data_IF_991566307771
#
_entry.id   IF_991566307771
#
_cell.length_a   1.000
_cell.length_b   1.000
_cell.length_c   1.000
_cell.angle_alpha   90.00
_cell.angle_beta   90.00
_cell.angle_gamma   90.00
#
_symmetry.space_group_name_H-M   'P 1'
#
loop_
_entity.id
_entity.type
_entity.pdbx_description
1 polymer ?
#
# COMPACT_ATOMS: atom_id res chain seq x y z
N UNK A 1 -26.44 11.42 -6.66
CA UNK A 1 -26.44 10.82 -5.24
C UNK A 1 -27.67 11.02 -4.17
N UNK A 2 -28.24 10.27 -4.56
CA UNK A 2 -30.18 10.13 -3.19
C UNK A 2 -28.78 10.25 -2.08
N UNK A 3 -29.83 11.05 -1.17
CA UNK A 3 -29.37 10.97 0.42
C UNK A 3 -30.21 9.57 0.83
N UNK A 4 -28.30 8.97 1.53
CA UNK A 4 -29.62 7.76 1.57
C UNK A 4 -29.69 7.56 3.10
N UNK A 5 -30.55 8.83 3.64
CA UNK A 5 -30.95 9.04 5.00
C UNK A 5 -32.22 8.36 5.29
N UNK A 6 -32.93 7.50 4.33
CA UNK A 6 -34.30 6.79 4.60
C UNK A 6 -34.47 5.29 4.67
N UNK A 7 -34.08 4.65 4.86
CA UNK A 7 -34.10 3.45 5.42
C UNK A 7 -34.46 3.26 6.46
N UNK A 8 -35.59 2.92 7.07
CA UNK A 8 -35.45 3.45 8.65
C UNK A 8 -35.24 2.00 9.06
N UNK A 9 -34.33 2.70 10.15
CA UNK A 9 -34.06 1.53 10.92
C UNK A 9 -35.02 0.77 12.19
N UNK A 10 -36.03 0.14 11.40
CA UNK A 10 -37.21 -0.71 12.33
C UNK A 10 -36.55 -1.94 12.14
N UNK A 11 -36.32 -2.48 13.55
CA UNK A 11 -35.87 -3.94 13.83
C UNK A 11 -33.99 -4.01 13.51
N UNK A 12 -33.51 -2.95 14.08
CA UNK A 12 -31.94 -2.99 14.53
C UNK A 12 -31.95 -4.26 15.58
N UNK A 13 -31.40 -5.74 15.82
CA UNK A 13 -30.84 -6.08 16.49
C UNK A 13 -29.77 -5.26 17.00
N UNK A 14 -29.81 -5.42 17.66
CA UNK A 14 -27.98 -5.16 18.54
C UNK A 14 -27.36 -5.86 18.04
N UNK A 15 -26.94 -5.95 17.00
CA UNK A 15 -25.51 -6.45 16.14
C UNK A 15 -23.93 -6.27 17.15
N UNK A 16 -23.63 -7.51 17.89
CA UNK A 16 -22.21 -7.71 18.11
C UNK A 16 -21.04 -6.66 17.42
N UNK A 17 -20.96 -5.77 18.36
CA UNK A 17 -19.47 -4.91 17.67
C UNK A 17 -18.61 -5.66 17.16
N UNK A 18 -17.37 -5.15 16.09
CA UNK A 18 -16.66 -6.36 15.92
C UNK A 18 -15.51 -5.43 15.14
N UNK A 19 -14.59 -5.65 14.90
CA UNK A 19 -13.10 -4.90 14.89
C UNK A 19 -13.13 -5.00 13.05
N UNK A 20 -13.21 -5.70 11.95
CA UNK A 20 -12.31 -6.39 11.03
C UNK A 20 -13.73 -6.91 10.42
N UNK A 21 -14.18 -6.19 9.24
CA UNK A 21 -14.54 -6.59 8.23
C UNK A 21 -13.64 -7.54 7.33
N UNK A 22 -14.43 -8.30 6.82
CA UNK A 22 -13.99 -9.33 5.61
C UNK A 22 -14.86 -9.75 4.28
N UNK A 23 -14.42 -9.45 3.05
CA UNK A 23 -15.64 -9.65 2.32
C UNK A 23 -14.72 -10.21 1.16
N UNK A 24 -15.38 -11.65 0.32
CA UNK A 24 -15.02 -12.02 -0.51
C UNK A 24 -15.23 -13.43 -1.16
N UNK A 25 -15.16 -14.07 -1.97
CA UNK A 25 -15.81 -14.78 -2.74
C UNK A 25 -16.47 -16.01 -1.75
N UNK A 26 -17.78 -16.77 -1.77
CA UNK A 26 -18.30 -17.40 -0.77
C UNK A 26 -17.69 -18.88 -0.73
N UNK A 27 -16.45 -19.12 -1.67
CA UNK A 27 -15.47 -20.34 -1.93
C UNK A 27 -14.34 -19.78 -0.74
N UNK A 28 -13.72 -18.74 -0.35
CA UNK A 28 -12.88 -18.57 0.63
C UNK A 28 -13.90 -18.69 1.88
N UNK A 29 -14.67 -18.75 2.23
CA UNK A 29 -15.67 -18.67 3.82
C UNK A 29 -14.49 -19.68 4.73
N UNK A 30 -14.33 -20.93 4.38
CA UNK A 30 -13.84 -22.02 4.91
C UNK A 30 -12.53 -21.75 5.37
N UNK A 31 -11.31 -21.19 3.60
CA UNK A 31 -10.15 -21.53 4.55
C UNK A 31 -10.10 -19.92 5.10
N UNK A 32 -10.52 -18.88 5.37
CA UNK A 32 -11.12 -17.24 5.75
C UNK A 32 -11.06 -18.02 7.44
N UNK A 33 -12.02 -19.48 7.79
CA UNK A 33 -12.11 -19.69 9.29
C UNK A 33 -10.83 -19.17 9.96
N UNK A 34 -9.89 -20.08 9.74
CA UNK A 34 -9.29 -20.28 10.38
C UNK A 34 -8.05 -18.47 11.15
N UNK A 35 -8.14 -17.89 9.81
CA UNK A 35 -7.45 -16.77 9.94
C UNK A 35 -8.73 -15.81 10.80
N UNK A 36 -9.76 -15.86 10.87
CA UNK A 36 -10.74 -15.05 11.87
C UNK A 36 -10.50 -15.45 13.14
N UNK A 37 -10.33 -16.90 13.30
CA UNK A 37 -9.78 -17.38 14.72
C UNK A 37 -9.08 -16.68 15.18
N UNK A 38 -7.46 -16.97 14.11
CA UNK A 38 -6.25 -16.30 15.10
C UNK A 38 -6.39 -14.70 15.20
N UNK A 39 -7.52 -14.36 14.54
CA UNK A 39 -7.60 -12.57 14.72
C UNK A 39 -8.19 -12.36 16.36
N UNK A 40 -9.12 -13.51 16.79
CA UNK A 40 -9.87 -13.62 17.88
C UNK A 40 -8.75 -13.46 18.96
N UNK A 41 -7.76 -14.78 18.65
CA UNK A 41 -6.24 -14.56 19.40
C UNK A 41 -5.85 -13.62 20.01
N UNK A 42 -5.66 -12.60 19.17
CA UNK A 42 -5.15 -11.42 18.72
C UNK A 42 -6.00 -10.23 19.35
N UNK A 43 -7.24 -10.42 19.94
CA UNK A 43 -8.42 -9.47 20.39
C UNK A 43 -8.74 -8.64 19.32
N UNK A 44 -8.62 -9.23 18.33
CA UNK A 44 -9.23 -8.57 16.87
C UNK A 44 -10.56 -9.80 16.66
N UNK A 45 -12.03 -8.90 17.10
CA UNK A 45 -13.84 -9.46 16.98
C UNK A 45 -13.81 -9.17 15.01
N UNK A 46 -13.42 -10.94 14.35
CA UNK A 46 -13.20 -10.43 12.90
C UNK A 46 -14.99 -11.18 12.37
N UNK A 47 -15.31 -10.51 11.15
CA UNK A 47 -16.78 -11.27 10.54
C UNK A 47 -16.57 -10.99 9.20
N UNK A 48 -16.80 -12.19 8.08
CA UNK A 48 -16.61 -12.58 7.16
C UNK A 48 -17.97 -12.87 6.70
N UNK A 49 -18.30 -11.88 5.34
CA UNK A 49 -19.57 -11.97 4.30
C UNK A 49 -19.18 -11.93 2.92
N UNK A 50 -19.35 -12.78 2.68
CA UNK A 50 -19.10 -13.35 0.95
C UNK A 50 -20.10 -11.94 -0.05
N UNK A 51 -19.70 -12.06 -1.65
CA UNK A 51 -19.95 -11.18 -2.45
C UNK A 51 -21.33 -11.69 -2.67
N UNK A 52 -21.74 -12.89 -2.56
CA UNK A 52 -23.32 -13.27 -3.00
C UNK A 52 -24.40 -13.62 -1.97
N UNK A 53 -23.32 -13.22 -0.83
CA UNK A 53 -24.88 -12.77 0.60
C UNK A 53 -24.90 -10.84 0.34
N UNK A 54 -23.64 -10.48 -0.02
CA UNK A 54 -23.82 -9.00 0.30
C UNK A 54 -24.46 -8.91 -1.51
N UNK A 55 -25.06 -9.07 -2.82
CA UNK A 55 -25.61 -9.05 -3.23
C UNK A 55 -26.67 -9.48 -3.28
N UNK A 56 -27.20 -10.57 -2.63
CA UNK A 56 -28.12 -11.25 -2.02
C UNK A 56 -29.25 -10.13 -1.19
N UNK A 57 -28.41 -9.97 -0.10
CA UNK A 57 -28.77 -8.96 0.91
C UNK A 57 -29.58 -7.93 0.29
N UNK A 58 -28.96 -6.67 -0.75
CA UNK A 58 -28.84 -5.50 -1.18
C UNK A 58 -30.08 -5.75 -2.19
N UNK A 59 -30.25 -6.67 -2.98
CA UNK A 59 -31.76 -7.13 -4.07
C UNK A 59 -32.79 -7.15 -3.34
N UNK A 60 -32.86 -7.32 -2.46
CA UNK A 60 -34.19 -6.60 -1.88
C UNK A 60 -34.55 -5.15 -1.76
N UNK A 61 -33.78 -4.37 -1.92
CA UNK A 61 -34.08 -2.79 -1.92
C UNK A 61 -33.83 -2.14 -3.10
N UNK A 62 -34.94 -2.05 -3.87
CA UNK A 62 -35.48 -1.64 -5.15
C UNK A 62 -33.94 -0.35 -5.60
N UNK A 63 -33.90 0.72 -4.41
CA UNK A 63 -32.97 1.69 -5.14
C UNK A 63 -31.41 1.36 -4.85
N UNK A 64 -31.13 -0.17 -4.51
CA UNK A 64 -29.73 -0.80 -4.68
C UNK A 64 -29.69 -1.69 -5.97
N UNK A 65 -30.60 -2.70 -5.90
CA UNK A 65 -30.74 -3.56 -6.44
C UNK A 65 -30.56 -3.69 -7.78
N UNK A 66 -30.08 -2.50 -8.45
CA UNK A 66 -29.61 -1.88 -10.34
C UNK A 66 -28.37 -1.52 -9.94
N UNK A 67 -27.95 -1.09 -8.71
CA UNK A 67 -26.10 -0.73 -8.68
C UNK A 67 -25.29 -1.52 -8.99
N UNK A 68 -24.02 -1.19 -9.80
CA UNK A 68 -22.36 -2.06 -9.76
C UNK A 68 -22.14 -2.70 -8.51
N UNK A 69 -21.81 -3.80 -8.82
CA UNK A 69 -21.19 -4.13 -7.46
C UNK A 69 -20.13 -3.57 -6.33
N UNK A 70 -19.64 -2.50 -7.20
CA UNK A 70 -18.78 -1.78 -6.08
C UNK A 70 -19.44 -0.58 -5.50
N UNK A 71 -20.61 -0.58 -6.11
CA UNK A 71 -21.60 0.62 -5.48
C UNK A 71 -22.61 -0.19 -4.44
N UNK A 72 -22.39 -1.21 -4.02
CA UNK A 72 -23.01 -2.56 -3.40
C UNK A 72 -22.50 -2.51 -2.35
N UNK A 73 -20.76 -2.89 -2.76
CA UNK A 73 -20.13 -3.50 -1.31
C UNK A 73 -19.95 -2.12 -0.41
N UNK A 74 -19.79 -0.74 -1.03
CA UNK A 74 -19.28 0.61 -0.34
C UNK A 74 -20.91 0.66 -0.08
N UNK A 75 -21.97 0.51 0.13
CA UNK A 75 -23.40 0.54 0.67
C UNK A 75 -23.10 -0.06 2.22
N UNK A 76 -22.92 -1.44 1.70
CA UNK A 76 -22.72 -2.58 2.84
C UNK A 76 -21.70 -2.29 3.84
N UNK A 77 -20.56 -1.69 3.33
CA UNK A 77 -19.46 -1.25 4.15
C UNK A 77 -19.80 -0.03 5.15
N UNK A 78 -20.50 0.98 4.31
CA UNK A 78 -21.05 1.97 4.96
C UNK A 78 -22.01 1.64 6.12
N UNK A 79 -23.18 0.98 6.17
CA UNK A 79 -23.77 0.46 6.89
C UNK A 79 -23.17 -0.44 8.38
N UNK A 80 -22.13 -1.13 7.87
CA UNK A 80 -21.54 -1.81 8.60
C UNK A 80 -20.59 -0.98 9.85
N UNK A 81 -19.98 -0.04 9.03
CA UNK A 81 -19.46 0.85 10.13
C UNK A 81 -20.31 1.72 10.79
N UNK A 82 -21.22 2.10 10.44
CA UNK A 82 -22.53 3.00 11.05
C UNK A 82 -22.75 1.53 12.50
N UNK A 83 -22.85 0.51 12.17
CA UNK A 83 -23.76 -0.19 12.83
C UNK A 83 -22.98 -0.53 13.66
N UNK A 84 -21.70 -1.67 13.67
CA UNK A 84 -21.05 -2.28 14.39
C UNK A 84 -19.45 -1.62 14.60
N UNK A 85 -18.81 -0.14 14.09
CA UNK A 85 -18.17 0.72 14.46
C UNK A 85 -16.61 -0.16 13.93
N UNK A 86 -16.91 -0.92 12.67
CA UNK A 86 -15.48 -2.04 12.16
C UNK A 86 -14.57 -0.49 12.22
N UNK A 87 -13.49 -0.99 12.55
CA UNK A 87 -12.17 -0.02 11.94
C UNK A 87 -11.45 -0.52 10.69
N UNK A 88 -11.05 -1.93 10.39
CA UNK A 88 -10.25 -2.80 9.45
C UNK A 88 -11.25 -2.94 8.47
N UNK A 89 -10.99 -3.08 7.00
CA UNK A 89 -11.84 -3.32 5.61
C UNK A 89 -11.10 -4.22 5.38
N UNK A 90 -10.79 -6.21 4.81
CA UNK A 90 -9.60 -7.11 4.33
C UNK A 90 -10.60 -7.68 3.34
N UNK A 91 -10.43 -7.24 1.57
CA UNK A 91 -11.03 -7.70 0.49
C UNK A 91 -10.10 -8.89 0.33
N UNK A 92 -10.91 -10.39 0.11
CA UNK A 92 -10.36 -11.13 -0.04
C UNK A 92 -10.12 -11.14 -2.04
N UNK A 93 -9.72 -11.46 -2.56
CA UNK A 93 -9.75 -11.43 -4.01
C UNK A 93 -9.24 -10.46 -5.17
N UNK A 94 -9.21 -10.53 -6.53
CA UNK A 94 -8.22 -9.62 -7.56
C UNK A 94 -9.34 -8.42 -7.66
N UNK A 95 -9.58 -7.70 -8.40
CA UNK A 95 -10.48 -6.78 -8.90
C UNK A 95 -11.40 -7.87 -9.86
N UNK A 96 -11.05 -8.82 -10.11
CA UNK A 96 -12.41 -9.40 -10.94
C UNK A 96 -13.27 -9.86 -9.99
N UNK A 97 -12.73 -10.39 -9.05
CA UNK A 97 -13.65 -11.23 -8.26
C UNK A 97 -14.70 -10.00 -7.20
N UNK A 98 -13.76 -9.43 -6.41
CA UNK A 98 -14.08 -8.23 -5.60
C UNK A 98 -13.38 -6.72 -6.13
N UNK A 99 -14.50 -6.07 -6.98
CA UNK A 99 -14.07 -5.03 -7.66
C UNK A 99 -13.34 -3.64 -7.11
N UNK A 100 -12.76 -2.73 -7.61
CA UNK A 100 -12.41 -1.61 -7.27
C UNK A 100 -12.99 -0.77 -7.81
N UNK A 101 -13.00 0.51 -7.04
CA UNK A 101 -13.67 1.99 -7.79
C UNK A 101 -12.55 2.37 -8.54
N UNK A 102 -13.25 2.52 -9.64
CA UNK A 102 -12.29 3.70 -10.79
C UNK A 102 -13.04 4.90 -10.53
N UNK A 103 -11.97 6.22 -10.01
CA UNK A 103 -12.33 7.48 -9.69
C UNK A 103 -11.58 8.57 -10.07
N UNK A 104 -12.15 9.09 -10.85
CA UNK A 104 -12.22 10.65 -11.71
C UNK A 104 -10.78 11.52 -10.56
N UNK A 105 -9.47 11.27 -11.59
CA UNK A 105 -8.57 12.40 -10.62
C UNK A 105 -7.79 12.09 -11.65
N UNK A 106 -7.54 13.19 -12.81
CA UNK A 106 -6.85 12.86 -14.04
C UNK A 106 -5.11 13.72 -13.55
N UNK A 107 -4.14 12.84 -14.26
CA UNK A 107 -3.47 12.98 -13.68
C UNK A 107 -2.35 13.04 -15.34
N UNK A 108 -0.94 13.23 -15.27
CA UNK A 108 -0.50 13.22 -16.59
C UNK A 108 0.20 11.85 -17.19
N UNK A 109 -0.52 10.70 -16.86
CA UNK A 109 0.32 9.28 -16.69
C UNK A 109 -0.14 9.01 -18.17
N UNK A 110 0.78 9.55 -19.41
CA UNK A 110 0.95 8.87 -20.39
C UNK A 110 0.83 7.76 -21.14
N UNK A 111 0.29 6.53 -21.79
CA UNK A 111 0.25 5.48 -22.45
C UNK A 111 0.33 4.13 -21.55
N UNK A 112 0.40 4.26 -20.17
CA UNK A 112 1.06 3.18 -19.30
C UNK A 112 -1.03 2.89 -19.20
N UNK A 113 -1.52 4.02 -18.58
CA UNK A 113 -2.76 3.70 -17.80
C UNK A 113 -4.15 4.50 -18.33
N UNK A 114 -5.01 4.61 -17.83
CA UNK A 114 -6.11 5.30 -18.32
C UNK A 114 -5.62 7.11 -17.17
N UNK A 115 -5.51 7.94 -18.36
CA UNK A 115 -5.36 9.41 -17.65
C UNK A 115 -6.08 9.84 -16.75
N UNK A 116 -7.55 9.73 -16.78
CA UNK A 116 -8.63 10.18 -16.06
C UNK A 116 -9.21 9.40 -15.09
N UNK A 117 -9.01 7.83 -14.82
CA UNK A 117 -9.49 7.55 -13.93
C UNK A 117 -8.49 6.52 -13.10
N UNK A 118 -8.34 6.35 -11.90
CA UNK A 118 -7.42 5.90 -10.57
C UNK A 118 -8.11 4.51 -10.27
N UNK A 119 -8.00 3.31 -10.00
CA UNK A 119 -8.55 2.44 -9.53
C UNK A 119 -8.16 2.67 -7.66
N UNK A 120 -8.91 2.10 -6.72
CA UNK A 120 -8.65 3.38 -5.76
C UNK A 120 -9.59 2.16 -4.80
N UNK A 121 -9.10 1.22 -3.69
CA UNK A 121 -9.89 0.42 -2.62
C UNK A 121 -10.36 1.63 -1.74
N UNK A 122 -9.67 2.61 -1.15
CA UNK A 122 -9.63 3.99 -0.73
C UNK A 122 -11.75 4.27 -0.85
N UNK A 123 -12.36 4.04 -1.95
CA UNK A 123 -13.50 4.32 -1.71
C UNK A 123 -13.86 3.73 -1.04
N UNK A 124 -14.17 2.45 -0.51
CA UNK A 124 -14.73 1.73 0.57
C UNK A 124 -13.80 2.19 2.31
N UNK A 125 -13.34 3.09 2.24
CA UNK A 125 -12.57 3.78 3.15
C UNK A 125 -13.38 4.86 3.71
N UNK A 126 -14.09 5.36 2.99
CA UNK A 126 -15.08 6.46 3.17
C UNK A 126 -16.41 6.30 3.26
N UNK A 127 -16.89 5.97 4.32
CA UNK A 127 -18.88 5.60 4.43
C UNK A 127 -19.15 6.43 3.15
N UNK A 128 -19.41 8.07 3.67
CA UNK A 128 -19.96 9.19 3.04
C UNK A 128 -18.69 9.60 2.10
N UNK A 129 -18.52 8.92 1.08
CA UNK A 129 -17.94 9.16 -0.50
C UNK A 129 -18.35 10.37 -1.32
N UNK A 130 -17.49 11.25 -1.70
CA UNK A 130 -17.91 12.50 -2.57
C UNK A 130 -17.75 12.88 -3.61
N UNK A 131 -17.73 12.64 -4.59
CA UNK A 131 -16.75 12.68 -6.18
C UNK A 131 -16.48 14.22 -5.97
N UNK A 132 -17.22 15.11 -5.74
CA UNK A 132 -17.28 16.78 -5.37
C UNK A 132 -15.79 17.00 -4.56
N UNK A 133 -15.60 16.06 -4.00
CA UNK A 133 -14.20 16.18 -2.70
C UNK A 133 -13.38 15.84 -3.27
N UNK A 134 -13.06 15.79 -4.47
CA UNK A 134 -11.64 14.83 -4.79
C UNK A 134 -10.71 15.59 -5.06
N UNK A 135 -9.32 15.51 -4.47
CA UNK A 135 -8.93 16.95 -4.43
C UNK A 135 -8.28 17.97 -3.90
N UNK A 136 -9.60 17.99 -2.88
CA UNK A 136 -10.00 19.20 -1.99
C UNK A 136 -9.03 19.00 -0.23
N UNK A 137 -8.59 20.04 0.03
CA UNK A 137 -7.93 19.81 1.26
C UNK A 137 -9.25 19.04 2.16
N UNK A 138 -8.61 17.83 3.29
CA UNK A 138 -9.93 17.18 4.06
C UNK A 138 -10.65 16.48 2.86
N UNK A 139 -10.85 16.55 1.65
CA UNK A 139 -11.99 15.66 1.13
C UNK A 139 -11.66 14.08 1.45
N UNK A 140 -12.78 13.80 1.66
CA UNK A 140 -12.75 12.23 1.76
C UNK A 140 -12.10 11.45 2.47
N UNK A 141 -11.62 11.63 3.58
CA UNK A 141 -10.89 11.51 4.32
C UNK A 141 -11.43 9.79 4.73
N UNK A 142 -10.14 9.04 5.23
CA UNK A 142 -10.42 7.48 5.69
C UNK A 142 -10.60 7.86 6.80
N UNK A 143 -11.88 6.00 7.00
CA UNK A 143 -11.86 6.29 8.37
C UNK A 143 -12.08 4.99 8.47
N UNK A 144 -11.75 4.09 7.69
CA UNK A 144 -11.90 2.49 8.06
C UNK A 144 -10.25 2.36 7.03
N UNK A 145 -9.28 1.62 7.77
CA UNK A 145 -7.99 0.66 7.45
C UNK A 145 -8.62 -0.28 6.29
N UNK A 146 -8.06 -0.15 4.72
CA UNK A 146 -8.60 -0.86 3.99
C UNK A 146 -7.38 -1.96 3.48
N UNK A 147 -7.31 -3.15 3.44
CA UNK A 147 -6.24 -4.34 2.85
C UNK A 147 -6.89 -4.88 1.88
N UNK A 148 -6.08 -5.74 0.88
CA UNK A 148 -6.51 -6.65 0.15
C UNK A 148 -5.85 -8.01 0.55
N UNK A 149 -5.94 -9.10 0.15
CA UNK A 149 -5.94 -10.28 -0.12
C UNK A 149 -5.73 -10.62 -1.70
N UNK A 150 -4.92 -10.38 -2.80
CA UNK A 150 -5.18 -10.10 -3.73
C UNK A 150 -4.95 -11.43 -4.54
N UNK A 151 -5.46 -12.70 -4.30
CA UNK A 151 -5.55 -14.30 -4.57
C UNK A 151 -6.75 -14.41 -5.85
N UNK A 152 -6.42 -15.50 -6.54
CA UNK A 152 -6.89 -15.84 -8.12
C UNK A 152 -7.96 -17.17 -7.28
N UNK A 153 -7.86 -17.53 -6.64
CA UNK A 153 -8.11 -18.60 -5.69
C UNK A 153 -7.75 -19.65 -4.08
N UNK A 154 -7.90 -20.66 -4.09
CA UNK A 154 -8.41 -20.47 -2.45
C UNK A 154 -6.84 -21.42 -2.09
N UNK A 155 -5.83 -21.76 -3.43
CA UNK A 155 -4.73 -22.66 -3.06
C UNK A 155 -3.69 -20.81 -2.55
N UNK A 156 -3.86 -19.87 -3.07
CA UNK A 156 -3.22 -19.22 -3.23
C UNK A 156 -3.67 -18.46 -1.75
N UNK A 157 -4.97 -18.41 -1.58
CA UNK A 157 -6.04 -17.71 0.06
C UNK A 157 -4.81 -18.24 0.96
N UNK A 158 -5.01 -19.62 0.90
CA UNK A 158 -4.23 -20.80 2.06
C UNK A 158 -2.64 -20.58 2.23
N UNK A 159 -2.26 -20.26 1.27
CA UNK A 159 -0.82 -20.14 1.02
C UNK A 159 -0.42 -18.72 1.84
N UNK A 160 -1.04 -17.48 1.00
CA UNK A 160 -1.04 -16.23 2.10
C UNK A 160 -1.46 -15.92 3.34
N UNK A 161 -2.69 -16.97 3.92
CA UNK A 161 -2.92 -16.94 5.19
C UNK A 161 -1.96 -17.11 6.15
N UNK A 162 -1.60 -18.65 5.58
CA UNK A 162 -0.36 -19.29 6.21
C UNK A 162 1.10 -18.19 6.92
N UNK A 163 1.26 -17.82 5.24
CA UNK A 163 2.47 -16.63 5.79
C UNK A 163 2.40 -15.55 6.42
N UNK A 164 0.84 -14.77 6.53
CA UNK A 164 0.22 -14.06 7.80
C UNK A 164 0.28 -14.50 8.86
N UNK A 165 -0.28 -15.34 9.17
CA UNK A 165 -0.36 -16.38 10.44
C UNK A 165 1.00 -16.51 11.34
N UNK A 166 2.09 -16.95 10.80
CA UNK A 166 3.20 -16.82 10.63
C UNK A 166 3.66 -16.06 11.55
N UNK A 167 3.79 -14.73 10.75
CA UNK A 167 4.55 -13.55 10.64
C UNK A 167 4.09 -12.98 11.87
N UNK A 168 2.61 -12.65 11.83
CA UNK A 168 1.94 -11.74 13.17
C UNK A 168 2.17 -12.82 14.26
N UNK A 169 1.71 -14.05 14.09
CA UNK A 169 1.87 -14.87 15.41
C UNK A 169 3.54 -14.81 16.24
N UNK A 170 4.46 -15.26 14.99
CA UNK A 170 5.90 -14.57 15.75
C UNK A 170 6.64 -13.98 15.00
N UNK A 171 6.57 -12.63 14.71
CA UNK A 171 7.64 -12.03 13.72
C UNK A 171 9.02 -12.19 14.68
N UNK A 172 9.73 -12.39 13.71
CA UNK A 172 11.38 -12.77 14.52
C UNK A 172 12.20 -11.28 13.67
N UNK A 173 12.82 -10.48 14.90
CA UNK A 173 13.85 -9.65 15.34
C UNK A 173 14.86 -9.76 13.85
N UNK A 174 15.28 -8.55 13.56
CA UNK A 174 15.80 -8.64 11.73
C UNK A 174 16.14 -7.34 12.03
N UNK A 175 16.44 -6.90 10.69
CA UNK A 175 17.04 -5.21 10.13
C UNK A 175 15.66 -5.14 9.28
N UNK A 176 15.38 -3.60 9.25
CA UNK A 176 14.96 -2.59 8.70
C UNK A 176 15.92 -2.76 7.65
N UNK A 177 15.44 -3.01 6.80
CA UNK A 177 16.13 -2.75 4.87
C UNK A 177 15.43 -1.79 4.22
N UNK A 178 16.68 -0.69 3.78
CA UNK A 178 16.47 0.35 2.67
C UNK A 178 16.71 0.10 1.98
N UNK A 179 16.25 0.13 0.85
CA UNK A 179 17.56 -0.01 -0.73
C UNK A 179 16.84 0.54 -1.72
N UNK A 180 17.71 1.29 -3.08
CA UNK A 180 17.06 1.00 -4.48
C UNK A 180 17.67 3.04 -4.70
N UNK A 181 17.33 3.62 -5.36
CA UNK A 181 18.16 4.80 -5.38
C UNK A 181 18.05 6.28 -4.50
N UNK A 182 19.34 6.61 -4.34
CA UNK A 182 19.78 7.45 -3.15
C UNK A 182 18.54 8.35 -3.21
N UNK A 183 17.75 8.19 -1.94
CA UNK A 183 16.72 8.90 -1.48
C UNK A 183 17.78 10.48 -0.31
N UNK A 184 17.43 11.34 -0.02
CA UNK A 184 17.55 12.79 0.99
C UNK A 184 17.35 11.84 2.40
N UNK A 185 17.90 10.72 2.68
CA UNK A 185 17.91 9.74 3.71
C UNK A 185 17.51 10.52 5.43
N UNK A 186 18.35 11.54 5.71
CA UNK A 186 18.47 11.90 6.75
C UNK A 186 17.16 12.19 7.30
N UNK A 187 16.15 12.55 6.67
CA UNK A 187 14.68 13.03 7.05
C UNK A 187 13.75 11.68 7.85
N UNK A 188 13.65 10.26 7.04
CA UNK A 188 12.39 9.38 6.79
C UNK A 188 12.17 8.98 8.25
N UNK A 189 12.88 8.53 9.02
CA UNK A 189 12.92 7.72 10.09
C UNK A 189 13.90 7.69 11.21
N UNK A 190 12.87 7.74 12.61
CA UNK A 190 13.75 7.59 13.91
C UNK A 190 13.92 6.55 14.17
N UNK A 191 14.04 5.26 13.57
CA UNK A 191 14.70 4.01 13.65
C UNK A 191 15.79 3.21 12.99
N UNK A 192 16.90 2.49 13.62
CA UNK A 192 18.22 2.04 12.98
C UNK A 192 17.52 1.62 11.73
N UNK A 193 18.03 1.60 10.78
CA UNK A 193 18.22 1.01 9.42
C UNK A 193 19.17 0.57 8.95
N UNK A 194 19.22 -0.65 7.62
CA UNK A 194 19.89 -0.60 6.74
C UNK A 194 20.24 -0.43 5.48
N UNK A 195 20.45 0.62 4.88
CA UNK A 195 20.88 1.26 3.90
C UNK A 195 21.76 0.26 2.48
N UNK A 196 21.08 -0.14 1.59
CA UNK A 196 21.89 -0.37 0.24
C UNK A 196 21.76 0.47 -0.81
N UNK A 197 22.12 1.50 -0.87
CA UNK A 197 22.27 2.25 -2.55
C UNK A 197 22.27 1.40 -3.39
N UNK A 198 21.79 1.69 -5.03
CA UNK A 198 21.64 1.29 -5.58
C UNK A 198 22.60 1.21 -6.60
N UNK A 199 23.97 0.42 -6.20
CA UNK A 199 25.07 0.30 -7.16
C UNK A 199 24.88 -1.16 -7.53
N UNK A 200 25.84 -1.26 -8.93
CA UNK A 200 26.06 -2.58 -9.21
C UNK A 200 26.03 -3.60 -8.22
N UNK A 201 26.30 -3.79 -7.04
CA UNK A 201 26.20 -4.63 -5.91
C UNK A 201 24.83 -5.10 -5.19
N UNK A 202 24.38 -4.55 -5.26
CA UNK A 202 22.52 -4.55 -4.82
C UNK A 202 22.10 -5.35 -5.82
N UNK A 203 22.42 -5.26 -7.31
CA UNK A 203 21.73 -6.35 -7.85
C UNK A 203 22.21 -7.50 -7.87
N UNK A 204 23.22 -7.86 -7.68
CA UNK A 204 24.07 -9.34 -7.54
C UNK A 204 23.60 -10.02 -6.04
N UNK A 205 23.26 -9.30 -5.32
CA UNK A 205 22.76 -9.50 -4.05
C UNK A 205 21.40 -9.76 -4.06
N UNK A 206 20.52 -9.70 -4.60
CA UNK A 206 19.37 -9.82 -5.26
C UNK A 206 19.22 -10.89 -6.11
N UNK A 207 20.07 -11.25 -7.07
CA UNK A 207 20.26 -12.18 -7.33
C UNK A 207 20.51 -13.91 -6.76
N UNK A 208 21.20 -12.84 -5.84
CA UNK A 208 22.10 -14.35 -4.71
C UNK A 208 20.92 -14.37 -3.58
N UNK A 209 19.61 -13.70 -3.87
CA UNK A 209 18.59 -14.11 -2.41
C UNK A 209 19.05 -13.37 -1.16
N UNK A 210 20.22 -13.06 -0.87
CA UNK A 210 20.85 -13.02 0.53
C UNK A 210 20.56 -11.65 0.73
N UNK A 211 19.86 -10.72 -0.04
CA UNK A 211 19.28 -9.94 0.45
C UNK A 211 18.25 -9.79 1.78
N UNK A 212 17.58 -10.90 1.51
CA UNK A 212 16.41 -10.62 2.55
C UNK A 212 16.75 -11.62 3.65
N UNK A 213 17.62 -11.66 4.00
CA UNK A 213 18.04 -13.08 5.03
C UNK A 213 18.13 -11.63 6.36
N UNK A 214 17.48 -12.49 7.31
CA UNK A 214 17.68 -11.59 8.53
C UNK A 214 16.38 -10.25 8.81
N UNK A 215 15.79 -10.27 7.42
CA UNK A 215 14.80 -8.74 7.42
C UNK A 215 13.43 -8.93 8.26
N UNK A 216 13.24 -8.16 8.75
CA UNK A 216 12.06 -7.83 9.28
C UNK A 216 11.31 -6.63 8.62
N UNK A 217 11.33 -5.91 8.15
CA UNK A 217 11.01 -4.90 7.30
C UNK A 217 11.59 -4.38 6.09
N UNK A 218 11.25 -4.07 4.93
CA UNK A 218 12.04 -3.61 3.77
C UNK A 218 11.31 -2.59 3.41
N UNK A 219 11.56 -1.23 2.97
CA UNK A 219 11.13 -0.34 1.96
C UNK A 219 12.35 -0.30 1.14
N UNK A 220 11.94 -0.50 -0.47
CA UNK A 220 12.46 -0.24 -1.69
C UNK A 220 12.23 1.31 -2.02
N UNK A 221 13.09 2.38 -2.37
CA UNK A 221 13.14 3.40 -2.79
C UNK A 221 13.34 3.88 -4.27
N UNK A 222 12.56 3.14 -5.05
CA UNK A 222 13.29 3.28 -6.74
C UNK A 222 12.21 3.92 -7.82
N UNK A 223 12.28 3.70 -9.17
CA UNK A 223 11.85 3.86 -10.37
C UNK A 223 10.78 2.36 -10.30
N UNK A 224 9.50 2.64 -10.92
CA UNK A 224 9.06 1.15 -10.77
C UNK A 224 8.33 1.36 -11.94
N UNK A 225 7.76 -0.06 -12.56
CA UNK A 225 6.81 -0.46 -13.67
C UNK A 225 6.07 -1.44 -12.97
N UNK A 226 4.72 -1.88 -13.33
CA UNK A 226 3.79 -3.00 -12.82
C UNK A 226 4.68 -4.25 -12.33
N UNK A 227 5.63 -4.62 -13.41
CA UNK A 227 6.19 -5.87 -12.73
C UNK A 227 7.66 -5.58 -11.98
N UNK A 228 8.70 -4.58 -11.69
CA UNK A 228 9.19 -4.71 -12.07
C UNK A 228 9.94 -3.15 -11.03
N UNK A 229 10.61 -3.25 -10.31
CA UNK A 229 11.49 -2.09 -9.83
C UNK A 229 12.95 -2.04 -10.21
N UNK A 230 12.92 -0.34 -10.93
CA UNK A 230 14.25 -0.23 -11.90
C UNK A 230 15.39 0.95 -10.88
N UNK A 231 16.19 0.60 -10.99
CA UNK A 231 17.24 1.78 -10.38
C UNK A 231 17.83 2.64 -12.01
N UNK A 232 18.87 3.82 -11.95
CA UNK A 232 19.69 4.08 -12.68
C UNK A 232 21.35 3.66 -12.13
N UNK A 233 22.44 3.50 -12.62
CA UNK A 233 23.39 2.85 -12.49
C UNK A 233 24.52 4.15 -12.49
N UNK A 234 25.54 4.03 -11.85
CA UNK A 234 26.56 5.10 -12.19
C UNK A 234 26.72 5.48 -13.74
N UNK A 235 26.70 4.57 -14.56
CA UNK A 235 27.08 5.19 -15.77
C UNK A 235 25.57 5.79 -16.37
N UNK A 236 24.62 5.78 -15.49
CA UNK A 236 23.48 6.42 -16.16
C UNK A 236 22.22 5.42 -16.71
N UNK A 237 22.54 4.11 -17.09
CA UNK A 237 21.87 3.02 -17.55
C UNK A 237 20.80 2.83 -16.80
N UNK A 238 19.39 2.18 -16.93
CA UNK A 238 18.48 1.71 -16.46
C UNK A 238 18.62 -0.14 -15.62
N UNK A 239 18.70 -0.25 -14.56
CA UNK A 239 19.11 -1.60 -14.27
C UNK A 239 17.60 -2.18 -13.55
N UNK A 240 17.09 -3.31 -14.34
CA UNK A 240 15.76 -4.45 -13.53
C UNK A 240 16.71 -4.56 -12.02
N UNK A 241 15.82 -4.20 -10.77
CA UNK A 241 16.60 -4.25 -9.28
C UNK A 241 15.97 -5.32 -9.13
N UNK A 242 14.69 -5.37 -8.98
CA UNK A 242 13.55 -6.74 -8.16
C UNK A 242 12.38 -6.92 -9.76
N UNK A 243 12.42 -8.10 -10.06
CA UNK A 243 11.12 -8.02 -10.85
C UNK A 243 10.13 -9.56 -10.41
N UNK A 244 9.11 -9.28 -10.80
CA UNK A 244 8.08 -9.92 -10.51
C UNK A 244 8.61 -11.85 -10.86
N UNK A 245 9.41 -12.06 -11.63
CA UNK A 245 10.22 -13.32 -11.79
C UNK A 245 11.25 -13.94 -11.06
N UNK A 246 12.00 -12.56 -10.61
CA UNK A 246 12.70 -12.93 -9.34
C UNK A 246 12.31 -13.33 -7.89
N UNK A 247 11.46 -13.37 -7.67
CA UNK A 247 10.15 -13.71 -6.20
C UNK A 247 10.40 -14.81 -5.92
N UNK A 248 10.71 -15.74 -6.85
CA UNK A 248 10.99 -17.11 -6.51
C UNK A 248 11.87 -17.64 -5.89
N UNK A 249 13.38 -16.70 -5.72
CA UNK A 249 14.26 -16.69 -5.68
C UNK A 249 14.33 -15.97 -4.26
N UNK A 250 13.54 -15.42 -3.37
CA UNK A 250 13.49 -14.97 -2.11
C UNK A 250 13.11 -15.94 -1.55
N UNK A 251 13.89 -16.52 -0.34
CA UNK A 251 14.02 -17.63 1.04
C UNK A 251 13.31 -17.00 1.98
N UNK A 252 13.29 -16.03 2.23
CA UNK A 252 12.75 -15.11 3.75
C UNK A 252 11.34 -15.31 3.88
N UNK A 253 11.20 -14.96 4.84
CA UNK A 253 9.85 -14.49 5.43
C UNK A 253 10.02 -13.69 5.66
N UNK A 254 9.11 -12.38 5.70
CA UNK A 254 9.30 -11.38 6.66
C UNK A 254 7.91 -10.47 7.02
N UNK A 255 8.11 -8.97 7.79
CA UNK A 255 6.98 -8.60 7.74
C UNK A 255 6.72 -7.65 6.88
N UNK A 256 6.75 -6.63 6.78
CA UNK A 256 6.12 -5.44 5.68
C UNK A 256 7.27 -5.03 4.86
N UNK A 257 7.20 -5.02 3.72
CA UNK A 257 7.73 -4.19 2.07
C UNK A 257 6.93 -3.09 1.48
N UNK A 258 7.51 -1.98 1.94
CA UNK A 258 7.25 -0.63 1.34
C UNK A 258 7.68 -0.57 0.10
N UNK A 259 6.85 -0.59 -0.89
CA UNK A 259 6.95 -0.11 -2.39
C UNK A 259 7.08 1.20 -2.72
N UNK A 260 8.18 2.15 -2.37
CA UNK A 260 7.70 3.36 -2.93
C UNK A 260 8.29 3.85 -4.47
N UNK A 261 7.62 3.08 -5.30
CA UNK A 261 7.83 3.08 -6.83
C UNK A 261 6.54 2.84 -7.77
N UNK A 262 6.45 3.25 -8.58
CA UNK A 262 5.54 3.75 -9.70
C UNK A 262 4.56 2.34 -10.02
N UNK A 263 3.40 2.24 -10.15
CA UNK A 263 3.12 1.10 -10.83
C UNK A 263 2.71 -0.23 -9.82
N UNK A 264 3.95 -0.65 -9.31
CA UNK A 264 4.22 -1.58 -8.73
C UNK A 264 2.87 -2.67 -7.61
N UNK A 265 2.32 -1.81 -7.42
CA UNK A 265 0.43 -2.31 -7.44
C UNK A 265 -0.31 -2.63 -8.17
N UNK A 266 -0.02 -1.81 -9.10
CA UNK A 266 -1.35 -2.24 -10.15
C UNK A 266 -1.91 -3.90 -10.69
N UNK A 267 -2.57 -4.34 -9.70
CA UNK A 267 -3.54 -5.29 -10.35
C UNK A 267 -4.33 -5.01 -11.30
N UNK A 268 -4.86 -4.21 -11.94
CA UNK A 268 -5.58 -4.07 -13.11
C UNK A 268 -5.29 -3.72 -14.47
N UNK A 269 -4.14 -3.70 -14.07
CA UNK A 269 -2.82 -3.77 -15.53
C UNK A 269 -2.27 -5.42 -16.01
N UNK A 270 -2.41 -5.28 -17.21
CA UNK A 270 -2.46 -6.71 -17.95
C UNK A 270 -0.60 -5.81 -18.29
N UNK A 271 0.30 -7.43 -17.90
CA UNK A 271 1.78 -7.35 -17.91
C UNK A 271 2.11 -8.40 -19.00
N UNK A 272 2.56 -8.08 -20.28
CA UNK A 272 2.96 -9.44 -20.87
C UNK A 272 3.84 -10.58 -20.26
N UNK A 273 4.81 -10.16 -18.91
CA UNK A 273 4.68 -11.37 -18.57
C UNK A 273 4.59 -11.26 -16.71
N UNK A 274 3.98 -12.08 -16.46
CA UNK A 274 3.40 -12.52 -15.10
C UNK A 274 2.31 -11.71 -14.45
N UNK A 275 2.43 -10.88 -13.99
CA UNK A 275 1.69 -10.20 -12.55
C UNK A 275 2.25 -8.77 -11.56
N UNK A 276 1.48 -7.67 -11.33
CA UNK A 276 2.29 -6.56 -10.55
C UNK A 276 3.30 -7.56 -9.66
N UNK A 277 3.87 -6.43 -9.34
CA UNK A 277 5.17 -6.91 -8.56
C UNK A 277 4.75 -6.79 -7.05
N UNK A 278 4.12 -6.38 -6.79
CA UNK A 278 3.03 -6.17 -4.96
C UNK A 278 2.87 -7.28 -5.10
N UNK A 279 1.66 -7.89 -6.15
CA UNK A 279 0.88 -9.36 -5.98
C UNK A 279 1.82 -10.48 -5.90
N UNK A 280 3.22 -10.44 -6.90
CA UNK A 280 3.87 -11.48 -6.81
C UNK A 280 4.18 -11.43 -5.77
N UNK A 281 5.40 -10.66 -4.99
CA UNK A 281 5.53 -10.51 -3.36
C UNK A 281 4.45 -11.28 -2.78
N UNK A 282 3.58 -10.85 -2.66
CA UNK A 282 2.25 -11.02 -1.48
C UNK A 282 2.36 -12.38 -1.29
N UNK A 283 1.83 -12.97 -2.70
CA UNK A 283 0.83 -14.01 -3.08
C UNK A 283 2.22 -15.38 -2.75
N UNK A 284 3.19 -14.86 -3.02
CA UNK A 284 4.38 -15.95 -3.10
C UNK A 284 4.52 -16.95 -1.78
N UNK A 285 4.87 -18.05 -1.81
CA UNK A 285 5.36 -18.85 -0.62
C UNK A 285 6.30 -18.30 0.62
N UNK A 286 7.06 -17.23 -0.01
CA UNK A 286 8.39 -16.59 0.87
C UNK A 286 7.48 -14.96 0.74
N UNK A 287 9.03 -14.13 1.04
CA UNK A 287 8.68 -12.98 0.84
C UNK A 287 7.53 -11.92 2.32
N UNK A 288 7.05 -10.79 1.63
CA UNK A 288 6.67 -10.22 3.19
C UNK A 288 5.40 -11.31 2.99
N UNK A 289 4.98 -10.50 4.53
CA UNK A 289 3.45 -10.89 4.65
C UNK A 289 2.13 -9.68 4.55
N UNK A 290 3.06 -8.34 4.14
CA UNK A 290 2.13 -7.55 3.66
C UNK A 290 3.09 -6.53 2.87
N UNK A 291 2.65 -6.23 1.89
CA UNK A 291 3.21 -5.20 0.80
C UNK A 291 2.21 -3.82 0.82
N UNK A 292 2.98 -2.82 0.97
CA UNK A 292 2.26 -1.21 0.59
C UNK A 292 3.12 -1.17 -0.81
N UNK A 293 2.16 -0.38 -1.54
CA UNK A 293 2.68 0.09 -3.43
C UNK A 293 1.92 1.02 -3.58
N UNK A 294 1.70 1.08 -5.01
CA UNK A 294 1.44 2.40 -5.81
C UNK A 294 0.27 1.35 -6.90
N UNK A 295 -1.23 1.80 -7.38
CA UNK A 295 -1.26 0.80 -8.18
C UNK A 295 -1.30 2.16 -9.92
N UNK A 296 -0.65 3.51 -9.40
CA UNK A 296 -0.32 4.13 -10.49
C UNK A 296 1.17 5.28 -10.10
N UNK A 297 1.56 6.46 -10.71
CA UNK A 297 2.33 7.39 -10.82
C UNK A 297 2.12 7.46 -8.91
N UNK A 298 3.61 7.34 -8.42
CA UNK A 298 4.11 8.01 -7.13
C UNK A 298 5.25 8.80 -7.27
N UNK A 299 4.76 9.94 -5.93
CA UNK A 299 5.87 10.71 -5.82
C UNK A 299 6.91 10.92 -4.87
N UNK A 300 8.13 11.17 -5.43
CA UNK A 300 9.44 10.75 -4.80
C UNK A 300 9.17 11.72 -3.37
N UNK A 301 8.28 12.84 -3.26
CA UNK A 301 8.11 14.35 -2.49
C UNK A 301 6.85 14.09 -1.50
N UNK A 302 6.31 12.92 -1.71
CA UNK A 302 5.79 12.65 -0.44
C UNK A 302 5.66 12.18 0.88
N UNK A 303 4.81 12.84 1.93
CA UNK A 303 5.76 12.54 3.74
C UNK A 303 4.53 11.50 3.70
N UNK A 304 4.15 10.48 3.23
CA UNK A 304 3.20 10.05 3.58
C UNK A 304 3.54 8.00 3.87
N UNK A 305 4.94 7.93 3.46
CA UNK A 305 5.61 6.59 4.05
C UNK A 305 6.74 7.05 5.41
N UNK A 306 7.10 8.51 5.47
CA UNK A 306 7.80 9.10 6.54
C UNK A 306 6.57 9.02 7.80
N UNK A 307 5.52 9.63 7.60
CA UNK A 307 4.47 9.10 8.47
C UNK A 307 3.88 7.74 8.70
N UNK A 308 4.22 7.63 7.82
CA UNK A 308 3.41 6.09 8.15
C UNK A 308 4.12 5.04 9.34
N UNK A 309 5.54 5.21 8.75
CA UNK A 309 6.64 4.42 9.29
C UNK A 309 6.74 5.04 10.98
N UNK A 310 6.89 6.10 11.15
CA UNK A 310 6.81 6.91 12.18
C UNK A 310 5.86 6.42 12.94
N UNK A 311 4.33 6.97 12.92
CA UNK A 311 3.21 5.94 13.07
C UNK A 311 3.63 4.63 13.52
N UNK A 312 3.62 3.64 12.57
CA UNK A 312 4.05 2.64 12.78
C UNK A 312 4.55 1.66 13.75
N UNK A 313 6.25 2.16 13.96
CA UNK A 313 6.91 2.33 15.13
C UNK A 313 6.65 2.98 16.41
N UNK A 314 5.53 3.58 16.52
CA UNK A 314 5.13 4.07 17.52
C UNK A 314 4.19 3.00 17.98
N UNK A 315 3.09 2.56 17.26
CA UNK A 315 1.69 2.12 17.60
C UNK A 315 1.43 0.64 17.21
N UNK A 316 2.46 -0.36 16.96
CA UNK A 316 2.51 -1.29 15.87
C UNK A 316 1.47 -1.35 14.91
N UNK A 317 0.68 -0.80 14.58
CA UNK A 317 -1.16 -1.09 14.35
C UNK A 317 -0.85 -0.32 12.85
N UNK A 318 -0.85 -1.50 11.92
CA UNK A 318 -0.34 -0.75 10.37
C UNK A 318 -1.81 -0.32 9.83
N UNK A 319 -2.73 -0.50 10.15
CA UNK A 319 -3.81 0.26 9.89
C UNK A 319 -4.13 1.41 10.23
N UNK A 320 -4.00 1.57 11.39
CA UNK A 320 -4.29 3.16 11.82
C UNK A 320 -2.76 3.74 11.56
N UNK A 321 -1.69 3.33 11.31
CA UNK A 321 -0.63 4.36 11.64
C UNK A 321 -0.52 4.86 9.65
N UNK A 322 -1.14 3.85 8.79
CA UNK A 322 -1.53 4.54 7.45
C UNK A 322 -2.22 5.37 7.37
N UNK A 323 -3.24 4.68 8.11
CA UNK A 323 -4.63 6.06 8.07
C UNK A 323 -4.34 7.20 8.93
N UNK A 324 -3.09 7.34 9.78
CA UNK A 324 -2.78 8.46 10.46
C UNK A 324 -1.77 9.40 9.03
N UNK A 325 -1.21 8.34 8.52
CA UNK A 325 -0.14 8.87 7.67
C UNK A 325 -1.10 10.32 6.42
N UNK A 326 -2.67 9.29 5.92
CA UNK A 326 -3.20 9.57 5.07
C UNK A 326 -4.01 10.49 5.28
N UNK A 327 -4.33 11.26 6.76
CA UNK A 327 -5.07 11.89 7.16
C UNK A 327 -4.45 13.69 7.12
N UNK A 328 -2.86 12.93 7.60
CA UNK A 328 -1.96 14.11 7.98
C UNK A 328 -1.74 14.59 6.75
N UNK A 329 -1.51 13.79 5.61
CA UNK A 329 -1.24 14.57 4.26
C UNK A 329 -2.48 15.16 3.64
N UNK A 330 -3.44 14.39 3.59
CA UNK A 330 -5.13 15.23 2.59
C UNK A 330 -5.21 16.33 3.65
N UNK A 331 -5.01 16.51 5.16
CA UNK A 331 -5.15 17.74 5.58
C UNK A 331 -3.99 18.78 5.97
N UNK A 332 -2.86 18.55 4.26
CA UNK A 332 -1.96 19.73 4.56
C UNK A 332 -2.37 21.30 3.92
N UNK A 333 -2.45 22.07 4.24
CA UNK A 333 -3.15 23.07 3.38
C UNK A 333 -1.54 23.98 2.48
N UNK A 334 -0.78 23.16 2.80
CA UNK A 334 0.50 23.62 1.65
C UNK A 334 0.24 22.55 0.16
N UNK A 335 -0.32 21.45 0.68
CA UNK A 335 -0.41 20.86 -0.30
C UNK A 335 -1.77 20.68 -1.24
N UNK A 336 -2.69 21.16 -0.31
CA UNK A 336 -4.18 20.83 -0.99
C UNK A 336 -4.98 22.28 -0.37
N UNK A 337 -5.82 22.50 -1.44
CA UNK A 337 -6.80 23.94 -1.31
C UNK A 337 -8.12 23.60 -0.57
N UNK A 338 -8.65 24.53 -0.43
CA UNK A 338 -10.55 24.21 -0.11
C UNK A 338 -11.49 24.52 -1.33
N UNK A 339 -10.59 25.27 -1.87
CA UNK A 339 -11.34 25.88 -3.21
C UNK A 339 -11.26 24.98 -4.64
N UNK A 340 -9.87 24.90 -4.92
CA UNK A 340 -8.96 24.40 -6.11
C UNK A 340 -8.68 22.94 -5.74
N UNK A 341 -9.21 21.88 -6.35
CA UNK A 341 -9.03 20.63 -6.72
C UNK A 341 -7.60 20.42 -7.06
N UNK A 342 -6.62 19.46 -6.43
CA UNK A 342 -5.39 19.29 -6.69
C UNK A 342 -4.89 17.70 -6.89
N UNK A 343 -5.74 17.29 -8.02
CA UNK A 343 -5.50 15.88 -8.55
C UNK A 343 -4.16 14.95 -8.41
N UNK A 344 -3.53 16.20 -9.03
CA UNK A 344 -1.92 15.23 -9.07
C UNK A 344 -1.57 14.61 -7.55
N UNK A 345 -1.51 15.68 -6.60
CA UNK A 345 -1.02 15.35 -5.25
C UNK A 345 -1.95 14.33 -4.54
N UNK A 346 -3.03 14.48 -5.28
CA UNK A 346 -4.62 13.53 -4.80
C UNK A 346 -4.44 11.92 -5.09
N UNK A 347 -3.97 11.92 -6.18
CA UNK A 347 -3.42 10.55 -6.93
C UNK A 347 -2.15 9.70 -5.68
N UNK A 348 -1.50 10.44 -5.47
CA UNK A 348 -0.67 9.76 -4.44
C UNK A 348 -1.19 9.37 -3.04
N UNK A 349 -2.51 9.51 -2.84
CA UNK A 349 -3.16 9.07 -1.71
C UNK A 349 -4.21 7.73 -2.38
N UNK A 350 -5.19 8.14 -3.74
CA UNK A 350 -5.97 6.99 -4.14
C UNK A 350 -5.54 5.99 -4.31
N UNK A 351 -3.83 6.22 -5.29
CA UNK A 351 -3.47 4.73 -6.07
C UNK A 351 -2.48 4.13 -4.56
N UNK A 352 -2.49 4.41 -3.35
CA UNK A 352 -1.94 3.50 -2.48
C UNK A 352 -2.23 2.50 -2.43
N UNK A 353 -2.12 1.12 -2.14
CA UNK A 353 -2.50 -0.08 -1.86
C UNK A 353 -2.00 -0.58 -0.31
N UNK A 354 -2.50 -1.44 -0.13
CA UNK A 354 -2.41 -2.32 1.06
C UNK A 354 -2.78 -3.84 0.67
N UNK A 355 -1.36 -4.35 0.49
CA UNK A 355 -2.06 -6.11 0.04
C UNK A 355 -1.43 -7.02 1.49
N UNK A 356 -1.92 -7.46 2.05
CA UNK A 356 -2.03 -8.11 3.17
C UNK A 356 -3.30 -7.42 4.18
N UNK A 357 -3.03 -8.16 5.48
CA UNK A 357 -3.79 -7.79 6.67
C UNK A 357 -3.70 -6.65 7.43
N UNK A 358 -3.91 -5.24 7.06
CA UNK A 358 -4.22 -4.19 7.84
C UNK A 358 -4.25 -4.09 9.26
N UNK A 359 -5.44 -4.95 9.52
CA UNK A 359 -5.20 -5.34 10.67
C UNK A 359 -4.44 -5.59 12.17
N UNK A 360 -3.14 -6.03 11.23
CA UNK A 360 -2.18 -6.67 12.16
C UNK A 360 -1.60 -5.54 13.25
N UNK A 361 -0.93 -6.39 14.64
CA UNK A 361 -0.44 -5.55 15.03
C UNK A 361 0.26 -5.91 15.60
N UNK A 362 1.82 -5.20 15.97
CA UNK A 362 3.01 -5.65 16.83
C UNK A 362 3.07 -4.94 17.69
N UNK A 363 3.82 -5.51 19.26
CA UNK A 363 3.91 -4.77 20.16
C UNK A 363 5.40 -4.27 20.55
N UNK A 364 5.24 -3.22 19.82
CA UNK A 364 6.97 -2.56 20.36
C UNK A 364 7.54 -3.26 18.76
N UNK A 365 7.07 -2.18 17.86
CA UNK A 365 8.19 -3.26 16.42
C UNK A 365 9.36 -2.72 16.46
N UNK A 366 9.52 -1.38 17.26
CA UNK A 366 11.23 -0.90 16.97
C UNK A 366 12.42 -2.23 17.97
N UNK A 367 11.93 -3.36 18.90
CA UNK A 367 12.28 -4.36 19.49
C UNK A 367 12.28 -5.53 17.91
N UNK A 368 11.56 -5.05 17.52
CA UNK A 368 12.07 -5.99 16.40
C UNK A 368 13.29 -5.63 15.47
N UNK A 369 13.56 -4.44 15.32
CA UNK A 369 14.50 -3.92 14.33
C UNK A 369 15.35 -3.78 15.06
N UNK A 370 16.82 -4.95 14.83
CA UNK A 370 18.20 -5.01 15.12
C UNK A 370 18.99 -4.56 14.31
N UNK A 371 19.77 -3.24 15.09
CA UNK A 371 21.10 -2.97 14.54
C UNK A 371 21.39 -3.89 14.44
N UNK A 372 22.21 -4.10 13.18
CA UNK A 372 23.07 -5.37 12.51
C UNK A 372 24.59 -4.64 13.27
N UNK A 373 25.04 -4.61 14.86
CA UNK A 373 26.15 -4.66 14.92
C UNK A 373 27.60 -5.58 14.22
N UNK A 374 28.53 -4.87 13.11
CA UNK A 374 29.75 -4.83 12.89
C UNK A 374 30.33 -6.17 12.21
N UNK A 375 29.43 -7.13 11.74
CA UNK A 375 29.88 -8.59 11.03
C UNK A 375 29.59 -8.52 9.60
N UNK A 376 28.49 -7.46 8.88
CA UNK A 376 28.70 -6.99 7.68
C UNK A 376 30.11 -6.38 7.01
N UNK A 377 30.83 -7.24 6.08
CA UNK A 377 32.21 -6.42 5.67
C UNK A 377 31.53 -5.07 4.94
N UNK A 378 31.26 -4.07 6.03
CA UNK A 378 31.56 -3.00 5.69
C UNK A 378 32.92 -1.78 4.65
N UNK A 379 32.32 -1.55 3.79
CA UNK A 379 33.34 -0.40 3.02
C UNK A 379 33.11 0.87 4.53
N UNK A 380 34.19 1.42 4.68
CA UNK A 380 34.11 2.55 5.89
C UNK A 380 34.00 3.85 5.37
N UNK A 381 33.29 4.07 4.28
CA UNK A 381 32.80 5.24 3.74
C UNK A 381 31.62 5.95 4.08
N UNK A 382 30.54 5.29 4.89
CA UNK A 382 29.71 5.89 5.28
C UNK A 382 28.47 5.24 6.79
N UNK A 383 29.64 5.09 7.51
CA UNK A 383 29.16 5.51 9.03
C UNK A 383 28.76 6.81 9.32
N UNK A 384 27.28 7.20 9.60
CA UNK A 384 27.21 8.21 10.44
C UNK A 384 27.10 7.91 11.52
N UNK A 385 27.93 8.78 12.19
CA UNK A 385 28.16 9.31 13.58
C UNK A 385 26.41 9.10 14.27
N UNK A 386 26.00 8.33 15.04
CA UNK A 386 24.62 8.34 15.60
C UNK A 386 24.99 8.88 16.96
N UNK A 387 25.68 9.54 17.15
CA UNK A 387 26.04 10.01 18.31
C UNK A 387 24.95 11.15 18.91
N UNK A 388 23.79 11.05 19.45
CA UNK A 388 22.58 11.89 20.45
C UNK A 388 22.77 13.32 20.11
N UNK A 389 22.60 13.70 19.09
CA UNK A 389 22.11 15.51 19.19
C UNK A 389 20.13 15.48 19.49
N UNK A 390 20.39 16.25 20.61
CA UNK A 390 19.25 16.12 20.62
C UNK A 390 18.36 17.71 19.84
N UNK A 391 17.80 17.37 18.65
CA UNK A 391 17.23 18.17 18.42
C UNK A 391 16.56 19.27 18.26
N UNK A 392 16.52 20.60 18.89
CA UNK A 392 15.52 21.47 18.71
C UNK A 392 15.21 22.01 17.28
N UNK A 393 13.77 21.21 17.14
CA UNK A 393 12.95 21.78 15.66
C UNK A 393 12.81 23.15 15.55
N UNK A 394 14.00 23.99 14.63
CA UNK A 394 13.65 25.00 14.29
C UNK A 394 12.73 25.07 13.21
N UNK A 395 11.39 25.44 12.95
CA UNK A 395 10.67 25.59 12.02
C UNK A 395 10.88 26.63 11.16
N UNK A 396 11.60 26.94 10.30
CA UNK A 396 11.62 27.64 9.18
C UNK A 396 11.03 27.37 8.39
N UNK A 397 10.16 28.09 7.74
CA UNK A 397 9.20 27.76 6.84
C UNK A 397 10.08 27.27 5.62
N UNK A 398 9.93 26.19 5.06
CA UNK A 398 10.14 26.21 3.71
C UNK A 398 9.24 26.43 3.00
N UNK A 399 10.19 27.48 1.87
CA UNK A 399 9.76 28.29 1.05
C UNK A 399 8.85 27.07 -0.14
N UNK A 400 7.64 27.63 -0.55
CA UNK A 400 7.39 26.92 -1.85
C UNK A 400 7.93 26.63 -2.89
N UNK A 401 8.10 25.28 -3.20
CA UNK A 401 9.05 24.82 -4.40
C UNK A 401 8.88 26.02 -5.78
N UNK A 402 9.75 26.42 -6.31
CA UNK A 402 9.78 26.88 -7.77
C UNK A 402 9.04 26.26 -8.86
N UNK A 403 8.24 26.73 -9.58
CA UNK A 403 7.08 25.88 -10.25
C UNK A 403 8.07 25.46 -11.59
N UNK A 404 9.32 25.88 -12.01
CA UNK A 404 9.93 25.46 -13.21
C UNK A 404 10.87 24.75 -12.63
N UNK A 405 11.12 24.06 -11.23
CA UNK A 405 11.72 22.63 -11.08
C UNK A 405 11.05 21.64 -11.17
N UNK A 406 9.34 21.88 -10.86
CA UNK A 406 8.47 20.73 -10.93
C UNK A 406 8.63 20.44 -12.40
N UNK A 407 8.32 21.44 -13.33
CA UNK A 407 8.70 21.38 -14.59
C UNK A 407 9.76 20.82 -15.40
N UNK A 408 10.28 20.74 -14.94
CA UNK A 408 12.03 20.26 -15.26
C UNK A 408 11.52 18.89 -15.06
N UNK A 409 11.58 18.34 -13.19
CA UNK A 409 11.11 16.99 -13.05
C UNK A 409 10.54 16.42 -13.96
N UNK A 410 9.62 16.79 -14.16
CA UNK A 410 7.90 16.33 -15.49
C UNK A 410 8.42 16.45 -16.85
N UNK A 411 9.31 17.21 -17.13
CA UNK A 411 9.84 17.12 -18.45
C UNK A 411 11.15 15.77 -18.40
N UNK A 412 11.41 15.25 -17.40
CA UNK A 412 12.26 14.41 -17.57
C UNK A 412 11.95 12.84 -17.68
N UNK A 413 11.04 12.72 -16.48
CA UNK A 413 9.79 11.75 -16.14
C UNK A 413 9.23 11.43 -17.45
N UNK A 414 8.61 12.30 -18.43
CA UNK A 414 7.62 12.27 -19.44
C UNK A 414 8.76 12.07 -20.85
N UNK A 415 9.96 12.56 -20.76
CA UNK A 415 11.06 11.97 -21.88
C UNK A 415 11.15 10.38 -21.40
N UNK A 416 11.44 10.20 -20.29
CA UNK A 416 11.46 8.56 -19.86
C UNK A 416 10.54 7.34 -20.21
N UNK A 417 9.30 8.00 -20.46
CA UNK A 417 8.08 7.30 -20.76
C UNK A 417 8.52 6.73 -22.46
N UNK A 418 8.90 7.94 -23.06
CA UNK A 418 9.23 7.72 -24.64
C UNK A 418 10.56 6.97 -24.63
N UNK A 419 11.15 7.32 -23.87
CA UNK A 419 12.74 6.35 -24.25
C UNK A 419 12.70 5.16 -23.96
N UNK A 420 12.00 4.50 -22.72
CA UNK A 420 11.51 3.00 -22.50
C UNK A 420 11.02 2.37 -23.76
N UNK A 421 9.74 2.88 -23.56
CA UNK A 421 8.60 2.82 -25.24
C UNK A 421 10.06 2.43 -26.43
N UNK A 422 10.48 3.74 -27.20
CA UNK A 422 11.66 3.08 -28.17
C UNK A 422 12.79 1.89 -27.32
N UNK A 423 12.96 1.60 -26.61
CA UNK A 423 13.92 0.06 -25.86
C UNK A 423 12.96 -0.61 -26.42
N UNK A 424 11.67 -1.15 -25.58
CA UNK A 424 10.32 -1.84 -26.07
C UNK A 424 10.59 -1.94 -27.08
N UNK A 425 10.07 -1.42 -28.52
CA UNK A 425 9.92 -1.17 -29.47
C UNK A 425 11.12 -1.59 -30.70
N UNK A 426 12.40 -1.43 -30.35
CA UNK A 426 13.58 -1.43 -30.87
C UNK A 426 14.12 -2.61 -30.90
N UNK A 427 13.29 -3.81 -30.80
CA UNK A 427 14.32 -5.21 -30.81
C UNK A 427 12.93 -5.92 -30.83
N UNK A 428 12.05 -5.97 -32.07
CA UNK A 428 11.31 -6.42 -32.91
C UNK A 428 12.04 -6.50 -34.35
#
# INVERSE_FOLDING_TARGET
>A
MLPITTIRAENISNSDPYDLLIIGPEAYRSSLQRFIDFKRTQGIIAKYFSIEEINACLAAIKSIADLPLTEKIHAFVSREYERSGIKYLLLAGTYASVPTKYVYSPSYEFEIADFNYKPTDWYYAVPEWKDSQIGLLRGNLPEIAVGRLPVKDEEELERLLSKIILVEGRLRAGSFLVFGDSIESEALLSVPYVFYEADGNLTEKIKSNTLFHGVSYAMSCSHGSPSTLWTKETDGEWKALLSSKDIKGIESIYGIHYLFACFTGALDLEVEEGESLARALIVSAKGPALVIASSRTDGSDTEIPSYFWNAFFETGDVGRSFLYALRRYLSDPSIFSKETPRYQYYNFYLTKVIYGDVSWRVKDPRRTVLALSENLPMNPSMIMDLETHALVIDTERKKPMDPFIAIYNFLLVSMMGLIMMAFINGKR
#
